data_IF_175747630018
#
_entry.id   IF_175747630018
#
_cell.length_a   1.000
_cell.length_b   1.000
_cell.length_c   1.000
_cell.angle_alpha   90.00
_cell.angle_beta   90.00
_cell.angle_gamma   90.00
#
_symmetry.space_group_name_H-M   'P 1'
#
loop_
_entity.id
_entity.type
_entity.pdbx_description
1 polymer ?
#
# COMPACT_ATOMS: atom_id res chain seq x y z
N UNK A 1 59.38 2.94 31.06
CA UNK A 1 58.84 4.44 31.78
C UNK A 1 57.48 4.39 32.20
N UNK A 2 56.33 3.41 32.43
CA UNK A 2 55.27 3.18 32.92
C UNK A 2 54.96 1.78 33.88
N UNK A 3 55.15 2.17 34.90
CA UNK A 3 54.96 1.20 35.86
C UNK A 3 53.33 0.05 35.58
N UNK A 4 52.92 0.27 34.60
CA UNK A 4 52.02 -0.27 34.34
C UNK A 4 51.90 -1.25 33.29
N UNK A 5 50.88 -2.38 33.03
CA UNK A 5 51.17 -3.17 31.68
C UNK A 5 50.86 -2.38 30.98
N UNK A 6 51.29 -3.03 29.64
CA UNK A 6 51.12 -2.12 28.12
C UNK A 6 50.97 -3.21 27.01
N UNK A 7 49.93 -2.95 26.14
CA UNK A 7 50.06 -3.51 25.08
C UNK A 7 50.66 -3.12 23.66
N UNK A 8 51.19 -3.27 22.95
CA UNK A 8 51.89 -2.66 21.44
C UNK A 8 51.43 -2.93 20.66
N UNK A 9 51.24 -1.98 19.67
CA UNK A 9 50.85 -1.59 18.16
C UNK A 9 51.07 -3.20 17.59
N UNK A 10 50.15 -3.50 17.10
CA UNK A 10 50.61 -4.91 16.28
C UNK A 10 52.01 -4.44 15.21
N UNK A 11 52.66 -5.64 15.11
CA UNK A 11 53.96 -5.64 14.43
C UNK A 11 54.54 -6.95 13.51
N UNK A 12 54.83 -7.04 12.71
CA UNK A 12 55.78 -7.99 12.04
C UNK A 12 56.66 -8.80 12.72
N UNK A 13 56.68 -9.93 13.57
CA UNK A 13 57.78 -10.25 14.20
C UNK A 13 59.01 -10.71 13.22
N UNK A 14 59.92 -10.13 14.22
CA UNK A 14 61.58 -10.39 13.72
C UNK A 14 61.79 -12.26 12.89
N UNK A 15 61.36 -12.89 13.79
CA UNK A 15 61.85 -14.11 14.28
C UNK A 15 61.02 -15.20 12.96
N UNK A 16 60.07 -14.81 12.89
CA UNK A 16 58.82 -15.67 12.12
C UNK A 16 57.78 -14.67 10.92
N UNK A 17 58.21 -13.72 11.06
CA UNK A 17 57.61 -12.89 10.04
C UNK A 17 55.94 -12.84 10.42
N UNK A 18 55.27 -13.37 11.33
CA UNK A 18 54.10 -13.54 11.67
C UNK A 18 53.13 -11.97 12.32
N UNK A 19 52.01 -11.82 12.26
CA UNK A 19 51.55 -10.09 12.69
C UNK A 19 51.31 -11.05 14.42
N UNK A 20 52.04 -10.24 14.54
CA UNK A 20 51.78 -10.39 16.61
C UNK A 20 51.55 -8.90 17.38
N UNK A 21 50.91 -9.38 18.54
CA UNK A 21 51.01 -8.15 19.47
C UNK A 21 51.54 -8.80 20.30
N UNK A 22 52.14 -7.74 21.64
CA UNK A 22 53.19 -8.16 22.28
C UNK A 22 52.26 -7.54 23.65
N UNK A 23 51.82 -8.20 24.81
CA UNK A 23 51.55 -7.88 26.10
C UNK A 23 52.49 -7.41 26.97
N UNK A 24 53.22 -6.46 27.26
CA UNK A 24 54.04 -6.52 28.20
C UNK A 24 53.75 -6.31 30.00
N UNK A 25 53.89 -6.67 31.27
CA UNK A 25 53.85 -6.45 31.72
C UNK A 25 55.23 -6.36 32.97
N UNK A 26 55.51 -4.94 34.07
CA UNK A 26 56.77 -4.53 35.03
C UNK A 26 56.11 -6.09 36.02
N UNK A 27 57.67 -6.47 36.18
CA UNK A 27 57.41 -7.54 37.61
C UNK A 27 57.83 -6.31 38.59
N UNK A 28 57.19 -6.11 39.78
CA UNK A 28 57.72 -5.65 40.67
C UNK A 28 57.38 -3.58 40.15
N UNK A 29 57.25 -2.84 41.21
CA UNK A 29 57.07 -1.66 41.00
C UNK A 29 58.33 -0.56 41.49
N UNK A 30 57.94 0.63 41.07
CA UNK A 30 59.01 1.86 41.52
C UNK A 30 60.56 1.22 41.65
N UNK A 31 61.45 1.08 42.81
CA UNK A 31 62.81 0.82 42.80
C UNK A 31 62.88 -0.74 43.20
N UNK A 32 61.74 -0.84 43.52
CA UNK A 32 62.11 -2.80 43.11
C UNK A 32 61.62 -3.53 41.74
N UNK A 33 61.70 -2.70 40.56
CA UNK A 33 61.30 -3.56 39.18
C UNK A 33 62.35 -4.34 39.26
N UNK A 34 62.44 -5.39 39.18
CA UNK A 34 62.85 -6.71 38.87
C UNK A 34 62.86 -7.25 37.26
N UNK A 35 61.69 -6.65 36.34
CA UNK A 35 62.53 -7.14 34.71
C UNK A 35 60.44 -6.73 34.29
N UNK A 36 60.92 -7.01 33.19
CA UNK A 36 58.95 -7.15 32.55
C UNK A 36 59.13 -8.78 31.78
N UNK A 37 57.65 -9.11 32.22
CA UNK A 37 57.38 -10.42 31.84
C UNK A 37 56.66 -9.59 30.26
N UNK A 38 57.16 -10.24 29.13
CA UNK A 38 56.12 -10.05 27.78
C UNK A 38 56.00 -11.26 27.35
N UNK A 39 55.00 -11.50 26.67
CA UNK A 39 54.55 -12.38 25.42
C UNK A 39 53.44 -12.08 23.92
N UNK A 40 53.95 -12.56 23.45
CA UNK A 40 53.40 -12.02 21.86
C UNK A 40 52.33 -13.41 21.61
N UNK A 41 51.27 -12.67 21.08
CA UNK A 41 50.24 -13.32 20.54
C UNK A 41 49.83 -13.10 19.27
N UNK A 42 49.95 -14.07 18.85
CA UNK A 42 49.65 -14.33 17.01
C UNK A 42 48.06 -13.85 16.10
N UNK A 43 47.91 -13.12 15.69
CA UNK A 43 46.81 -12.28 14.94
C UNK A 43 46.17 -13.01 14.17
N UNK A 44 46.68 -13.81 13.92
CA UNK A 44 45.84 -14.88 13.00
C UNK A 44 44.55 -15.37 12.89
N UNK A 45 44.11 -15.63 14.13
CA UNK A 45 42.97 -16.15 14.81
C UNK A 45 42.22 -14.89 14.69
N UNK A 46 42.46 -13.41 14.92
CA UNK A 46 42.25 -12.56 15.12
C UNK A 46 41.62 -11.70 14.07
N UNK A 47 42.12 -12.13 12.61
CA UNK A 47 42.23 -11.78 11.87
C UNK A 47 41.07 -12.75 11.15
N UNK A 48 41.12 -14.11 11.53
CA UNK A 48 40.21 -14.49 10.58
C UNK A 48 38.94 -14.62 11.23
N UNK A 49 38.35 -14.64 12.65
CA UNK A 49 37.55 -14.39 13.14
C UNK A 49 37.19 -13.03 12.29
N UNK A 50 37.92 -11.78 12.66
CA UNK A 50 37.34 -10.40 11.65
C UNK A 50 36.64 -10.64 10.45
N UNK A 51 37.71 -11.88 9.71
CA UNK A 51 37.12 -11.56 7.88
C UNK A 51 35.89 -12.49 7.98
N UNK A 52 35.49 -13.16 8.95
CA UNK A 52 34.40 -13.95 9.05
C UNK A 52 33.31 -13.00 9.11
N UNK A 53 33.02 -11.99 9.78
CA UNK A 53 32.22 -10.80 9.92
C UNK A 53 31.29 -10.68 8.43
N UNK A 54 30.47 -11.30 8.04
CA UNK A 54 29.62 -11.02 7.25
C UNK A 54 28.53 -10.58 7.43
N UNK A 55 27.68 -9.71 7.76
CA UNK A 55 26.15 -9.70 8.11
C UNK A 55 25.48 -10.18 6.67
N UNK A 56 25.95 -9.33 5.90
CA UNK A 56 25.17 -10.06 4.36
C UNK A 56 26.55 -10.14 2.95
N UNK A 57 26.08 -10.79 2.07
CA UNK A 57 27.16 -11.27 0.99
C UNK A 57 28.27 -10.20 0.88
N UNK A 58 27.78 -8.81 0.61
CA UNK A 58 28.69 -7.87 0.17
C UNK A 58 29.17 -7.01 1.42
N UNK A 59 28.85 -7.57 2.76
CA UNK A 59 29.36 -7.04 4.44
C UNK A 59 30.42 -7.45 4.81
N UNK A 60 31.47 -6.45 5.09
CA UNK A 60 32.47 -7.35 5.72
C UNK A 60 32.88 -6.11 7.16
N UNK A 61 33.38 -7.10 7.86
CA UNK A 61 34.31 -6.64 9.11
C UNK A 61 36.10 -5.75 8.94
N UNK A 62 35.96 -5.34 9.52
CA UNK A 62 37.55 -4.96 9.62
C UNK A 62 38.14 -4.39 11.04
N UNK A 63 39.60 -4.72 11.50
CA UNK A 63 39.89 -4.35 12.87
C UNK A 63 40.67 -3.19 12.11
N UNK A 64 40.50 -1.34 13.36
CA UNK A 64 41.25 -0.21 13.00
C UNK A 64 41.63 -0.17 14.30
N UNK A 65 43.08 0.44 14.38
CA UNK A 65 43.56 1.12 15.40
C UNK A 65 43.27 2.18 15.48
N UNK A 66 43.54 3.51 16.94
CA UNK A 66 43.25 4.71 16.89
C UNK A 66 43.93 5.77 16.05
N UNK A 67 44.80 5.37 15.43
CA UNK A 67 45.84 6.13 14.69
C UNK A 67 46.02 5.79 13.39
N UNK A 68 44.40 5.49 13.19
CA UNK A 68 44.06 4.95 11.65
C UNK A 68 44.43 3.76 11.04
N UNK A 69 45.23 3.12 11.91
CA UNK A 69 45.64 1.79 10.69
C UNK A 69 44.99 0.96 10.76
N UNK A 70 44.73 -0.04 9.90
CA UNK A 70 44.06 -1.45 9.32
C UNK A 70 45.13 -2.33 9.84
N UNK A 71 44.51 -3.29 11.48
CA UNK A 71 44.94 -4.22 11.91
C UNK A 71 44.54 -5.41 11.16
N UNK A 72 43.22 -5.72 11.37
CA UNK A 72 42.91 -6.47 10.79
C UNK A 72 42.13 -6.57 9.42
N UNK A 73 41.73 -7.35 7.84
CA UNK A 73 40.79 -7.12 7.05
C UNK A 73 40.78 -8.09 6.43
N UNK A 74 39.81 -9.02 5.76
CA UNK A 74 39.71 -9.71 4.85
C UNK A 74 40.51 -9.91 3.68
N UNK A 75 41.20 -8.88 3.04
CA UNK A 75 42.32 -8.66 2.47
C UNK A 75 43.62 -8.25 3.48
N UNK A 76 44.22 -8.88 2.90
CA UNK A 76 45.76 -8.82 3.71
C UNK A 76 46.70 -8.06 3.72
N UNK A 77 46.72 -7.78 2.53
CA UNK A 77 47.35 -6.18 1.69
C UNK A 77 47.00 -5.35 2.72
N UNK A 78 45.97 -4.87 3.19
CA UNK A 78 45.40 -3.88 3.73
C UNK A 78 46.15 -3.84 5.09
N UNK A 79 46.61 -5.13 5.68
CA UNK A 79 46.92 -4.74 7.23
C UNK A 79 48.25 -4.07 7.28
N UNK A 80 48.61 -2.98 8.40
CA UNK A 80 48.92 -2.22 9.00
C UNK A 80 49.02 -0.92 7.62
N UNK A 81 48.37 -0.70 6.81
CA UNK A 81 47.76 0.43 6.36
C UNK A 81 47.28 1.36 6.64
N UNK A 82 47.11 2.27 6.13
CA UNK A 82 46.07 3.63 6.57
C UNK A 82 45.03 3.29 6.22
N UNK A 83 43.93 3.78 7.26
CA UNK A 83 42.39 3.14 6.72
C UNK A 83 41.93 4.21 5.32
N UNK A 84 42.72 5.48 5.03
CA UNK A 84 42.40 5.99 3.29
C UNK A 84 42.48 4.78 2.40
N UNK A 85 43.71 3.82 2.48
CA UNK A 85 43.77 3.04 1.61
C UNK A 85 42.16 2.21 1.37
N UNK A 86 41.76 1.77 2.05
CA UNK A 86 40.22 0.99 1.89
C UNK A 86 39.05 1.95 1.39
N UNK A 87 39.35 3.46 1.55
CA UNK A 87 38.89 4.39 0.65
C UNK A 87 39.17 6.07 1.08
N UNK A 88 39.22 6.15 -0.23
CA UNK A 88 39.99 8.10 0.16
C UNK A 88 39.03 8.55 0.74
N UNK A 89 37.61 8.75 1.16
CA UNK A 89 36.72 9.59 2.12
C UNK A 89 36.56 8.98 3.62
N UNK A 90 37.42 7.79 3.60
CA UNK A 90 37.48 7.54 5.44
C UNK A 90 39.02 7.81 6.21
N UNK A 91 38.42 8.93 6.87
CA UNK A 91 39.07 9.51 8.21
C UNK A 91 38.37 8.61 9.34
N UNK A 92 40.06 8.93 10.40
CA UNK A 92 39.54 7.96 11.95
C UNK A 92 38.99 9.18 12.38
N UNK A 93 38.88 10.10 12.42
CA UNK A 93 38.22 11.00 13.27
C UNK A 93 36.52 10.41 13.12
N UNK A 94 35.66 10.60 11.91
CA UNK A 94 34.58 10.41 12.10
C UNK A 94 34.22 8.85 12.72
N UNK A 95 35.23 7.93 12.15
CA UNK A 95 35.04 6.50 13.25
C UNK A 95 34.76 6.44 14.82
N UNK A 96 36.02 7.58 15.32
CA UNK A 96 36.14 7.50 16.46
C UNK A 96 34.67 8.40 17.41
N UNK A 97 34.36 9.49 16.64
CA UNK A 97 32.98 10.00 16.60
C UNK A 97 31.95 9.15 16.56
N UNK A 98 31.43 8.17 15.86
CA UNK A 98 30.99 7.00 15.82
C UNK A 98 30.78 6.12 16.46
N UNK A 99 31.86 5.63 17.80
CA UNK A 99 32.36 4.89 18.25
C UNK A 99 31.83 5.27 19.40
N UNK A 100 31.97 6.76 20.05
CA UNK A 100 31.97 7.04 20.76
C UNK A 100 30.03 7.29 21.37
N UNK A 101 29.42 7.98 20.14
CA UNK A 101 28.07 7.96 19.71
C UNK A 101 27.32 6.71 19.65
N UNK A 102 27.92 5.67 19.28
CA UNK A 102 26.77 4.68 19.10
C UNK A 102 26.32 5.08 17.95
N UNK A 103 26.55 5.57 17.14
CA UNK A 103 25.92 6.07 15.74
C UNK A 103 26.80 5.40 14.71
N UNK A 104 25.59 5.57 13.39
CA UNK A 104 26.22 4.81 12.10
C UNK A 104 26.94 5.79 10.81
N UNK A 105 27.71 5.42 10.45
CA UNK A 105 28.47 6.68 9.82
C UNK A 105 28.22 5.89 8.08
N UNK A 106 27.91 6.74 7.28
CA UNK A 106 27.53 6.51 5.85
C UNK A 106 28.62 6.67 5.16
N UNK A 107 29.47 6.23 4.11
CA UNK A 107 30.72 6.24 3.42
C UNK A 107 30.26 5.36 2.26
N UNK A 108 30.74 6.04 1.03
CA UNK A 108 31.49 5.15 -0.09
C UNK A 108 32.86 4.11 -0.35
N UNK A 109 32.57 2.88 -0.15
CA UNK A 109 34.06 2.25 0.23
C UNK A 109 33.73 1.45 -1.17
N UNK A 110 34.86 1.70 -2.13
CA UNK A 110 35.08 0.48 -3.52
C UNK A 110 33.74 1.12 -4.52
N UNK A 111 33.08 2.70 -4.49
CA UNK A 111 32.38 2.50 -5.04
C UNK A 111 30.54 1.94 -4.64
N UNK A 112 30.77 1.91 -3.32
CA UNK A 112 29.46 1.28 -2.52
C UNK A 112 28.92 2.16 -1.55
N UNK A 113 27.91 2.82 -1.32
CA UNK A 113 27.23 2.94 -0.04
C UNK A 113 27.51 2.55 1.07
N UNK A 114 27.59 2.52 2.23
CA UNK A 114 27.63 1.30 2.93
C UNK A 114 27.80 2.05 4.68
N UNK A 115 27.08 1.76 5.70
CA UNK A 115 26.82 2.09 6.50
C UNK A 115 27.84 1.58 8.05
N UNK A 116 28.72 2.03 8.22
CA UNK A 116 29.53 1.83 9.18
C UNK A 116 29.12 1.83 10.57
N UNK A 117 29.13 0.57 11.20
CA UNK A 117 29.34 0.16 12.25
C UNK A 117 30.43 0.40 13.29
N UNK A 118 30.30 1.02 14.54
CA UNK A 118 31.86 1.05 14.81
C UNK A 118 31.80 0.88 16.23
N UNK A 119 32.53 -0.48 16.77
CA UNK A 119 32.30 -0.86 17.95
C UNK A 119 33.57 -0.33 19.07
N UNK A 120 34.24 0.05 19.84
CA UNK A 120 35.50 -0.12 20.80
C UNK A 120 35.87 -1.05 21.29
N UNK A 121 37.01 -1.74 21.03
CA UNK A 121 37.65 -2.87 22.62
C UNK A 121 38.50 -2.54 23.48
N UNK A 122 37.30 -3.43 25.15
CA UNK A 122 37.72 -2.52 25.77
C UNK A 122 39.39 -2.93 26.14
N UNK A 123 40.09 -1.94 27.17
CA UNK A 123 40.95 -2.47 26.92
C UNK A 123 42.50 -2.02 25.94
N UNK A 124 42.21 -2.24 24.82
CA UNK A 124 42.68 -1.67 23.81
C UNK A 124 42.59 -0.37 23.12
N UNK A 125 42.90 -0.04 22.27
CA UNK A 125 43.10 1.24 20.95
C UNK A 125 42.58 0.98 19.77
N UNK A 126 41.98 -0.20 19.72
CA UNK A 126 41.66 -0.78 18.70
C UNK A 126 39.95 -0.53 18.92
N UNK A 127 39.69 -0.63 17.41
CA UNK A 127 37.88 -0.55 17.04
C UNK A 127 37.29 -1.74 16.00
N UNK A 128 36.34 -2.60 16.45
CA UNK A 128 36.12 -3.49 15.34
C UNK A 128 34.98 -2.60 14.63
N UNK A 129 35.36 -2.29 13.45
CA UNK A 129 34.17 -1.53 12.40
C UNK A 129 33.62 -2.82 10.89
N UNK A 130 32.28 -2.36 11.70
CA UNK A 130 31.38 -3.41 10.25
C UNK A 130 30.70 -2.74 9.15
N UNK A 131 31.19 -2.96 7.95
CA UNK A 131 30.89 -2.40 6.83
C UNK A 131 29.66 -3.45 6.17
N UNK A 132 28.59 -2.75 6.38
CA UNK A 132 27.17 -3.01 5.94
C UNK A 132 26.97 -1.91 4.00
N UNK A 133 26.77 -3.25 3.46
CA UNK A 133 26.57 -2.79 2.03
C UNK A 133 24.79 -2.39 2.39
N UNK A 134 24.71 -0.51 2.31
CA UNK A 134 23.53 -0.11 2.17
C UNK A 134 22.20 -0.74 1.58
N UNK A 135 22.70 -1.17 0.41
CA UNK A 135 21.77 -1.62 -0.37
C UNK A 135 20.94 -3.12 -0.29
N UNK A 136 21.84 -3.84 0.44
CA UNK A 136 21.69 -5.30 1.03
C UNK A 136 20.52 -5.02 2.50
N UNK A 137 21.04 -4.09 3.19
CA UNK A 137 20.68 -4.35 4.38
C UNK A 137 19.11 -3.47 4.14
N UNK A 138 18.85 -2.83 3.47
CA UNK A 138 17.71 -2.15 3.26
C UNK A 138 16.84 -2.79 2.02
N UNK A 139 17.16 -3.90 1.62
CA UNK A 139 16.45 -4.91 0.42
C UNK A 139 15.30 -5.25 1.33
N UNK A 140 15.31 -5.62 2.66
CA UNK A 140 14.36 -6.39 3.19
C UNK A 140 13.18 -5.64 3.36
N UNK A 141 13.44 -4.44 3.64
CA UNK A 141 12.34 -3.46 4.07
C UNK A 141 11.81 -2.75 2.45
N UNK A 142 12.78 -2.54 1.39
CA UNK A 142 11.79 -2.17 -0.04
C UNK A 142 10.72 -3.51 -0.47
N UNK A 143 11.30 -4.35 0.23
CA UNK A 143 10.68 -5.84 -0.35
C UNK A 143 9.08 -5.54 0.41
N UNK A 144 9.44 -5.65 1.48
CA UNK A 144 7.96 -4.96 2.78
C UNK A 144 6.97 -3.86 2.28
N UNK A 145 7.73 -2.69 1.75
CA UNK A 145 7.07 -1.55 1.28
C UNK A 145 6.43 -1.99 -0.04
N UNK A 146 7.20 -2.32 -1.10
CA UNK A 146 6.99 -2.91 -2.36
C UNK A 146 5.35 -4.19 -1.96
N UNK A 147 5.22 -5.30 -1.36
CA UNK A 147 4.58 -6.21 -0.96
C UNK A 147 3.31 -5.26 -0.26
N UNK A 148 3.59 -4.76 0.34
CA UNK A 148 2.38 -3.70 1.22
C UNK A 148 1.93 -2.48 0.26
N UNK A 149 2.24 -2.15 -0.84
CA UNK A 149 2.06 -1.43 -1.40
C UNK A 149 0.83 -1.91 -2.93
N UNK A 150 1.62 -3.03 -3.00
CA UNK A 150 1.06 -4.19 -4.35
C UNK A 150 -0.26 -4.55 -3.40
N UNK A 151 -0.56 -5.21 -2.43
CA UNK A 151 -1.69 -6.17 -1.83
C UNK A 151 -2.82 -4.67 -1.12
N UNK A 152 -2.07 -3.37 -0.74
CA UNK A 152 -3.24 -2.45 -0.76
C UNK A 152 -4.08 -1.23 -2.28
N UNK A 153 -3.20 -1.40 -3.25
CA UNK A 153 -3.63 -1.57 -4.32
C UNK A 153 -4.71 -2.68 -4.95
N UNK A 154 -4.17 -4.36 -4.81
CA UNK A 154 -5.48 -5.19 -5.00
C UNK A 154 -6.67 -4.81 -4.15
N UNK A 155 -6.57 -4.69 -2.56
CA UNK A 155 -7.76 -4.38 -1.85
C UNK A 155 -8.53 -3.03 -2.36
N UNK A 156 -7.59 -2.32 -2.64
CA UNK A 156 -8.78 -0.95 -3.07
C UNK A 156 -9.61 -0.95 -5.04
N UNK A 157 -8.78 -1.77 -5.55
CA UNK A 157 -9.19 -2.26 -6.65
C UNK A 157 -10.92 -3.24 -6.41
N UNK A 158 -10.28 -4.71 -6.17
CA UNK A 158 -11.37 -4.96 -5.74
C UNK A 158 -12.49 -4.50 -4.68
N UNK A 159 -12.00 -3.38 -3.57
CA UNK A 159 -13.18 -3.07 -3.08
C UNK A 159 -14.24 -1.93 -4.41
N UNK A 160 -13.28 -1.19 -4.96
CA UNK A 160 -13.85 -0.34 -5.50
C UNK A 160 -14.93 -1.27 -7.11
N UNK A 161 -14.08 -2.26 -7.46
CA UNK A 161 -15.28 -3.39 -8.12
C UNK A 161 -16.59 -3.95 -7.66
N UNK A 162 -16.47 -4.55 -6.52
CA UNK A 162 -17.34 -4.62 -5.52
C UNK A 162 -18.43 -3.64 -5.22
N UNK A 163 -18.21 -1.92 -5.02
CA UNK A 163 -18.87 -1.24 -4.75
C UNK A 163 -19.99 -0.62 -6.11
N UNK A 164 -18.80 -1.02 -7.40
CA UNK A 164 -19.33 -0.68 -8.58
C UNK A 164 -20.32 -1.79 -9.19
N UNK A 165 -20.47 -2.80 -8.67
CA UNK A 165 -21.40 -3.83 -8.84
C UNK A 165 -22.83 -4.06 -8.06
N UNK A 166 -22.44 -3.35 -6.56
CA UNK A 166 -23.55 -2.98 -6.01
C UNK A 166 -24.50 -1.78 -6.58
N UNK A 167 -23.30 -0.72 -6.87
CA UNK A 167 -23.96 0.18 -7.29
C UNK A 167 -25.03 0.19 -8.57
N UNK A 168 -23.89 -0.37 -9.63
CA UNK A 168 -25.22 -0.83 -10.40
C UNK A 168 -26.36 -1.74 -10.68
N UNK A 169 -26.11 -3.04 -9.91
CA UNK A 169 -27.39 -3.30 -9.59
C UNK A 169 -28.40 -2.61 -8.74
N UNK A 170 -28.24 -1.48 -8.18
CA UNK A 170 -29.08 -0.78 -7.08
C UNK A 170 -29.66 0.31 -7.89
N UNK A 171 -29.19 0.74 -8.70
CA UNK A 171 -29.33 1.98 -9.86
C UNK A 171 -30.54 1.36 -11.02
N UNK A 172 -30.44 0.19 -11.42
CA UNK A 172 -30.80 -0.26 -12.28
C UNK A 172 -32.49 -0.54 -12.51
N UNK A 173 -32.87 -0.63 -10.68
CA UNK A 173 -34.52 -0.28 -10.40
C UNK A 173 -34.84 1.38 -10.93
N UNK A 174 -34.03 2.27 -10.78
CA UNK A 174 -34.54 3.92 -11.03
C UNK A 174 -34.83 3.71 -12.32
N UNK A 175 -33.87 3.63 -13.31
CA UNK A 175 -33.62 3.46 -14.92
C UNK A 175 -35.15 2.38 -15.39
N UNK A 176 -35.52 1.35 -14.59
CA UNK A 176 -36.85 0.85 -15.01
C UNK A 176 -37.99 1.54 -14.73
N UNK A 177 -38.19 2.57 -13.81
CA UNK A 177 -38.78 3.99 -13.21
C UNK A 177 -38.88 4.34 -14.03
N UNK A 178 -37.78 5.03 -14.66
CA UNK A 178 -37.26 6.27 -15.63
C UNK A 178 -38.54 6.02 -17.10
N UNK A 179 -37.63 4.64 -17.31
CA UNK A 179 -38.56 4.36 -18.79
C UNK A 179 -39.93 3.61 -18.29
N UNK A 180 -40.58 3.20 -18.04
CA UNK A 180 -41.81 3.17 -17.54
C UNK A 180 -42.51 4.56 -17.83
N UNK A 181 -41.68 5.33 -16.57
CA UNK A 181 -42.89 7.06 -16.81
C UNK A 181 -42.42 7.76 -18.13
N UNK A 182 -41.17 7.56 -18.84
CA UNK A 182 -41.19 8.22 -20.09
C UNK A 182 -42.44 7.52 -21.20
N UNK A 183 -42.39 6.52 -21.12
CA UNK A 183 -43.41 5.62 -22.51
C UNK A 183 -44.75 5.79 -21.67
N UNK A 184 -45.02 6.11 -20.63
CA UNK A 184 -46.54 6.75 -20.44
C UNK A 184 -46.25 8.20 -20.97
N UNK A 185 -45.55 8.69 -20.55
CA UNK A 185 -45.42 10.21 -20.66
C UNK A 185 -45.45 10.04 -22.65
N UNK A 186 -44.96 9.63 -23.55
CA UNK A 186 -45.15 9.61 -24.95
C UNK A 186 -46.26 9.19 -25.41
N UNK A 187 -47.26 9.30 -24.56
CA UNK A 187 -48.66 8.42 -25.31
C UNK A 187 -49.20 6.95 -25.50
N UNK A 188 -48.05 6.58 -25.48
CA UNK A 188 -48.11 4.89 -26.20
C UNK A 188 -47.96 4.02 -25.07
N UNK A 189 -48.05 4.34 -23.49
CA UNK A 189 -48.00 3.85 -22.19
C UNK A 189 -48.93 2.32 -21.88
N UNK A 190 -48.02 1.34 -21.62
CA UNK A 190 -48.87 0.35 -21.49
C UNK A 190 -48.88 0.38 -19.89
N UNK A 191 -50.03 0.95 -19.01
CA UNK A 191 -50.69 0.99 -18.16
C UNK A 191 -50.79 -0.35 -17.17
N UNK A 192 -50.95 -1.57 -17.97
CA UNK A 192 -50.67 -2.81 -17.38
C UNK A 192 -49.35 -2.83 -17.11
N UNK A 193 -47.93 -2.79 -17.30
CA UNK A 193 -46.61 -2.75 -16.85
C UNK A 193 -46.57 -2.38 -15.08
N UNK A 194 -46.13 -3.69 -14.54
CA UNK A 194 -45.67 -3.41 -12.94
C UNK A 194 -43.82 -3.40 -12.96
N UNK A 195 -43.84 -2.69 -11.85
CA UNK A 195 -42.43 -2.41 -11.66
C UNK A 195 -42.25 -3.49 -10.48
N UNK A 196 -40.96 -4.59 -10.72
CA UNK A 196 -40.97 -5.40 -8.99
C UNK A 196 -40.13 -3.95 -7.88
N UNK A 197 -41.37 -4.73 -6.60
CA UNK A 197 -41.08 -3.52 -5.74
C UNK A 197 -40.41 -4.23 -4.59
N UNK A 198 -39.97 -5.36 -4.55
CA UNK A 198 -39.22 -6.15 -3.38
C UNK A 198 -38.60 -5.62 -3.17
N UNK A 199 -38.93 -5.33 -1.46
CA UNK A 199 -37.64 -5.14 -0.43
C UNK A 199 -37.98 -3.51 0.11
N UNK A 200 -37.76 -3.26 0.98
CA UNK A 200 -38.08 -2.35 2.27
C UNK A 200 -37.31 -0.81 2.10
N UNK A 201 -36.63 -1.05 0.96
CA UNK A 201 -35.44 0.68 0.73
C UNK A 201 -36.34 1.09 0.09
N UNK A 202 -36.04 2.69 -0.04
CA UNK A 202 -36.59 3.31 -0.95
C UNK A 202 -36.62 3.17 -2.37
N UNK A 203 -36.11 2.20 -2.96
CA UNK A 203 -36.47 1.95 -4.32
C UNK A 203 -37.74 1.40 -4.55
N UNK A 204 -37.79 0.48 -3.63
CA UNK A 204 -39.15 -0.95 -3.52
C UNK A 204 -40.39 0.65 -3.36
N UNK A 205 -40.49 1.47 -2.45
CA UNK A 205 -41.26 2.30 -1.90
C UNK A 205 -41.40 3.41 -3.65
N UNK A 206 -40.53 3.69 -4.12
CA UNK A 206 -40.70 4.48 -5.22
C UNK A 206 -41.23 3.67 -6.67
N UNK A 207 -41.28 2.36 -6.76
CA UNK A 207 -41.96 0.82 -7.61
C UNK A 207 -43.17 0.84 -7.39
N UNK A 208 -43.52 0.90 -5.73
CA UNK A 208 -44.88 0.43 -4.94
C UNK A 208 -45.27 1.59 -5.50
N UNK A 209 -45.04 3.21 -5.18
CA UNK A 209 -45.58 4.09 -5.38
C UNK A 209 -46.40 4.56 -6.71
N UNK A 210 -45.22 4.46 -7.84
CA UNK A 210 -45.56 4.03 -9.38
C UNK A 210 -46.40 3.01 -9.77
N UNK A 211 -46.08 1.97 -9.17
CA UNK A 211 -47.96 0.73 -9.54
C UNK A 211 -49.28 1.15 -9.06
N UNK A 212 -49.21 1.76 -8.33
CA UNK A 212 -50.13 2.14 -7.52
C UNK A 212 -51.19 3.84 -8.22
N UNK A 213 -49.89 4.21 -8.67
CA UNK A 213 -49.98 5.56 -9.76
C UNK A 213 -50.95 5.02 -10.97
N UNK A 214 -49.53 4.01 -11.70
CA UNK A 214 -50.40 3.52 -12.80
C UNK A 214 -51.82 2.59 -12.61
N UNK A 215 -52.49 2.11 -11.43
CA UNK A 215 -53.18 0.98 -11.49
C UNK A 215 -54.49 2.15 -11.32
N UNK A 216 -54.46 3.46 -10.40
CA UNK A 216 -55.55 4.87 -10.46
C UNK A 216 -55.62 5.31 -11.76
N UNK A 217 -54.81 5.34 -12.66
CA UNK A 217 -55.04 6.02 -13.50
C UNK A 217 -55.37 4.80 -14.91
N UNK A 218 -55.15 3.67 -14.84
CA UNK A 218 -56.35 2.69 -15.50
C UNK A 218 -57.18 2.52 -14.87
N UNK A 219 -57.70 2.48 -13.34
CA UNK A 219 -59.06 2.48 -13.48
C UNK A 219 -59.60 3.74 -13.80
N UNK A 220 -59.31 5.13 -14.55
CA UNK A 220 -59.76 6.45 -14.43
C UNK A 220 -59.89 6.43 -16.09
N UNK A 221 -59.26 5.89 -17.23
CA UNK A 221 -59.67 5.56 -18.18
C UNK A 221 -60.78 4.73 -18.52
N UNK A 222 -60.78 3.51 -17.46
CA UNK A 222 -61.59 2.26 -17.63
C UNK A 222 -63.06 2.93 -17.40
N UNK A 223 -63.26 3.74 -16.39
CA UNK A 223 -64.19 4.48 -16.28
C UNK A 223 -65.25 5.23 -17.11
N UNK A 224 -63.46 5.92 -18.03
CA UNK A 224 -63.75 7.41 -19.03
C UNK A 224 -64.32 6.36 -20.23
N UNK A 225 -63.66 5.36 -20.16
CA UNK A 225 -64.31 4.27 -21.51
C UNK A 225 -65.92 4.06 -21.49
N UNK A 226 -66.09 3.32 -20.42
CA UNK A 226 -67.44 2.96 -19.98
C UNK A 226 -68.32 4.26 -19.96
N UNK A 227 -68.11 5.25 -19.88
CA UNK A 227 -69.48 6.60 -19.70
C UNK A 227 -68.80 6.40 -21.11
N UNK A 228 -67.97 6.86 -21.81
CA UNK A 228 -68.36 6.93 -23.21
C UNK A 228 -69.13 6.14 -24.17
N UNK A 229 -68.85 4.69 -23.82
CA UNK A 229 -69.81 3.97 -24.49
C UNK A 229 -71.28 3.93 -24.04
N UNK A 230 -71.25 4.55 -22.78
CA UNK A 230 -73.07 4.55 -22.26
C UNK A 230 -73.21 5.67 -22.72
N UNK A 231 -72.66 7.37 -23.00
CA UNK A 231 -72.93 8.08 -24.09
C UNK A 231 -73.75 7.76 -25.47
N UNK A 232 -72.88 6.73 -26.08
CA UNK A 232 -72.63 6.29 -27.34
C UNK A 232 -74.01 5.87 -27.60
N UNK A 233 -74.30 4.74 -26.53
CA UNK A 233 -75.61 3.69 -26.43
C UNK A 233 -77.28 5.04 -26.29
N UNK A 234 -76.79 5.95 -25.34
CA UNK A 234 -77.52 7.38 -25.52
C UNK A 234 -78.09 7.90 -26.93
N UNK A 235 -76.91 7.91 -27.22
CA UNK A 235 -76.60 9.47 -28.37
C UNK A 235 -77.57 8.49 -29.59
N UNK A 236 -77.22 6.88 -29.92
CA UNK A 236 -77.96 5.80 -31.11
C UNK A 236 -78.88 5.74 -30.10
N UNK A 237 -79.54 5.88 -29.15
CA UNK A 237 -81.22 6.03 -29.07
C UNK A 237 -82.04 6.94 -29.09
N UNK A 238 -81.26 8.21 -28.87
CA UNK A 238 -81.94 9.58 -29.48
C UNK A 238 -81.86 9.42 -30.54
N UNK A 239 -81.15 9.44 -31.90
CA UNK A 239 -81.10 9.04 -33.40
C UNK A 239 -82.33 8.49 -33.77
N UNK A 240 -82.26 6.82 -33.03
CA UNK A 240 -82.87 5.67 -33.59
C UNK A 240 -84.69 6.51 -33.23
N UNK A 241 -84.96 7.34 -31.90
CA UNK A 241 -86.44 8.00 -31.56
C UNK A 241 -86.67 9.30 -32.34
N UNK A 242 -85.65 10.02 -33.18
CA UNK A 242 -85.87 10.93 -33.71
C UNK A 242 -86.41 10.89 -34.87
N UNK A 243 -85.75 9.80 -35.65
CA UNK A 243 -86.15 8.88 -37.07
C UNK A 243 -87.40 8.43 -36.63
N UNK A 244 -88.05 7.89 -35.67
CA UNK A 244 -89.17 7.64 -35.37
C UNK A 244 -90.24 8.53 -35.26
N UNK A 245 -89.58 9.58 -34.57
CA UNK A 245 -90.58 10.53 -34.66
C UNK A 245 -90.69 11.55 -36.02
N UNK A 246 -90.00 11.90 -36.79
CA UNK A 246 -90.13 11.77 -37.76
C UNK A 246 -91.22 11.84 -38.97
N UNK A 247 -90.74 10.22 -38.68
CA UNK A 247 -91.76 9.08 -39.48
C UNK A 247 -93.18 9.65 -39.08
N UNK A 248 -93.17 9.61 -37.56
CA UNK A 248 -94.69 9.67 -37.64
C UNK A 248 -94.99 11.25 -37.52
N UNK A 249 -94.50 12.05 -37.82
CA UNK A 249 -94.81 13.44 -37.77
C UNK A 249 -94.96 13.91 -39.38
N UNK A 250 -94.36 13.11 -40.27
CA UNK A 250 -94.86 13.38 -41.52
C UNK A 250 -96.36 11.93 -41.82
N UNK A 251 -96.12 10.85 -41.22
CA UNK A 251 -97.88 10.27 -41.26
C UNK A 251 -99.04 11.20 -41.07
N UNK A 252 -98.59 12.25 -39.89
CA UNK A 252 -99.77 13.17 -39.00
C UNK A 252 -100.08 14.69 -40.24
N UNK A 253 -99.05 14.60 -40.70
CA UNK A 253 -98.74 15.54 -41.53
C UNK A 253 -99.34 15.42 -42.91
N UNK A 254 -99.37 14.00 -43.58
CA UNK A 254 -100.38 13.10 -44.64
C UNK A 254 -101.69 13.00 -43.91
N UNK A 255 -102.00 12.39 -42.86
CA UNK A 255 -103.12 12.55 -42.58
C UNK A 255 -103.77 13.57 -42.08
N UNK A 256 -103.12 14.77 -42.01
CA UNK A 256 -103.99 15.96 -41.65
C UNK A 256 -104.25 16.67 -43.37
N UNK A 257 -103.56 16.59 -44.46
CA UNK A 257 -103.68 16.89 -45.58
C UNK A 257 -105.08 16.25 -46.78
N UNK A 258 -105.02 15.07 -46.20
CA UNK A 258 -106.11 14.06 -46.70
C UNK A 258 -107.65 14.09 -45.88
N UNK A 259 -107.33 14.93 -44.76
CA UNK A 259 -108.89 15.44 -44.08
C UNK A 259 -109.45 16.74 -44.23
N UNK A 260 -108.40 17.99 -45.44
CA UNK A 260 -108.83 19.55 -45.68
C UNK A 260 -109.27 19.04 -46.73
#
# INVERSE_FOLDING_TARGET
KAGAPVVTPPYISASDQKLVVTFAAPVGSGAALKGVAAGDVYMESVVANVASIRPTPQSFGFLAASDGKIIAHKDQGLTLKPITELSKGLAIEPLLAAAKNKGLLATDIAGRSRLLSVVPIAGTSWMLVVALDESEAMAPIRAMLATSLISSVLVLVVAVALLGVVLTRRLRQLTLVRDAMHEIGAGDGDLSRRIDAHGEDELAQIAGSFNSFAGKLSGVLAQIRDASSSVRVAAEEIATGNHDLSGRTELTASSLQQTS
#
